data_IF_493842269606
#
_entry.id   IF_493842269606
#
_cell.length_a   1.000
_cell.length_b   1.000
_cell.length_c   1.000
_cell.angle_alpha   90.00
_cell.angle_beta   90.00
_cell.angle_gamma   90.00
#
_symmetry.space_group_name_H-M   'P 1'
#
loop_
_entity.id
_entity.type
_entity.pdbx_description
1 polymer ?
#
# COMPACT_ATOMS: atom_id res chain seq x y z
N UNK A 1 -20.21 -15.84 20.50
CA UNK A 1 -19.49 -15.14 19.55
C UNK A 1 -19.70 -16.11 18.58
N UNK A 2 -19.71 -15.22 17.40
CA UNK A 2 -20.34 -16.12 16.64
C UNK A 2 -19.01 -16.81 15.83
N UNK A 3 -19.59 -17.81 15.04
CA UNK A 3 -18.10 -18.67 14.23
C UNK A 3 -16.83 -17.55 13.81
N UNK A 4 -15.92 -17.70 13.92
CA UNK A 4 -15.02 -16.83 12.77
C UNK A 4 -15.34 -17.56 11.47
N UNK A 5 -15.26 -16.49 10.40
CA UNK A 5 -15.91 -16.24 8.77
C UNK A 5 -14.32 -16.93 8.62
N UNK A 6 -14.76 -18.36 8.03
CA UNK A 6 -13.52 -19.09 7.03
C UNK A 6 -13.54 -18.33 5.70
N UNK A 7 -12.61 -17.94 5.29
CA UNK A 7 -12.42 -17.09 3.41
C UNK A 7 -12.84 -18.04 2.24
N UNK A 8 -12.75 -19.60 2.67
CA UNK A 8 -13.46 -20.22 1.81
C UNK A 8 -15.60 -19.91 1.87
N UNK A 9 -15.70 -19.56 2.85
CA UNK A 9 -17.16 -19.70 3.13
C UNK A 9 -17.79 -18.44 2.56
N UNK A 10 -16.52 -17.39 1.57
CA UNK A 10 -17.30 -15.88 1.69
C UNK A 10 -16.50 -15.60 -0.25
N UNK A 11 -15.71 -16.53 -0.82
CA UNK A 11 -15.04 -16.37 -2.45
C UNK A 11 -15.96 -17.07 -2.95
N UNK A 12 -15.11 -17.41 -4.14
CA UNK A 12 -15.94 -17.89 -5.20
C UNK A 12 -17.06 -17.71 -5.78
N UNK A 13 -17.65 -18.06 -6.59
CA UNK A 13 -19.15 -17.88 -7.45
C UNK A 13 -19.72 -19.04 -8.20
N UNK A 14 -20.98 -18.64 -8.48
CA UNK A 14 -21.45 -19.93 -9.34
C UNK A 14 -21.43 -19.40 -10.43
N UNK A 15 -21.82 -20.40 -11.91
CA UNK A 15 -21.81 -20.58 -13.18
C UNK A 15 -22.49 -19.31 -13.68
N UNK A 16 -23.09 -18.50 -13.04
CA UNK A 16 -23.95 -17.46 -13.38
C UNK A 16 -23.15 -16.18 -13.06
N UNK A 17 -22.25 -15.76 -12.47
CA UNK A 17 -21.73 -14.22 -11.91
C UNK A 17 -21.27 -13.85 -13.30
N UNK A 18 -21.18 -12.86 -13.45
CA UNK A 18 -20.00 -12.54 -14.79
C UNK A 18 -19.81 -11.33 -14.41
N UNK A 19 -19.49 -11.38 -13.17
CA UNK A 19 -18.47 -10.15 -12.44
C UNK A 19 -17.30 -10.85 -11.79
N UNK A 20 -15.91 -11.12 -12.16
CA UNK A 20 -15.28 -11.42 -11.50
C UNK A 20 -14.48 -10.36 -10.52
N UNK A 21 -14.03 -10.29 -9.30
CA UNK A 21 -13.16 -9.60 -8.34
C UNK A 21 -12.57 -10.09 -7.93
N UNK A 22 -11.08 -9.36 -7.93
CA UNK A 22 -9.70 -10.13 -7.67
C UNK A 22 -9.32 -9.44 -6.58
N UNK A 23 -8.94 -10.00 -5.09
CA UNK A 23 -8.76 -9.61 -4.06
C UNK A 23 -7.38 -10.04 -3.66
N UNK A 24 -5.89 -8.94 -3.66
CA UNK A 24 -4.74 -9.00 -3.80
C UNK A 24 -3.95 -8.53 -2.34
N UNK A 25 -3.63 -9.44 -1.55
CA UNK A 25 -2.58 -9.30 -0.42
C UNK A 25 -1.68 -8.36 -0.65
N UNK A 26 -1.20 -7.97 0.65
CA UNK A 26 0.28 -7.43 0.95
C UNK A 26 1.62 -8.39 1.54
N UNK A 27 2.36 -7.48 1.53
CA UNK A 27 3.80 -8.02 1.79
C UNK A 27 3.47 -9.14 3.03
N UNK A 28 4.31 -10.17 3.21
CA UNK A 28 4.19 -11.60 3.99
C UNK A 28 3.08 -11.91 4.15
N UNK A 29 1.74 -11.36 3.39
CA UNK A 29 0.50 -11.68 3.79
C UNK A 29 0.45 -12.94 3.24
N UNK A 30 -1.04 -13.73 3.11
CA UNK A 30 -1.72 -14.48 2.62
C UNK A 30 -3.37 -14.35 2.29
N UNK A 31 -3.70 -14.83 1.25
CA UNK A 31 -5.32 -14.48 0.90
C UNK A 31 -6.11 -14.29 1.97
N UNK A 32 -6.35 -15.36 3.47
CA UNK A 32 -6.72 -14.62 4.45
C UNK A 32 -6.75 -13.28 5.50
N UNK A 33 -5.93 -12.58 4.68
CA UNK A 33 -5.91 -10.93 4.93
C UNK A 33 -7.31 -10.33 4.36
N UNK A 34 -7.26 -10.88 3.04
CA UNK A 34 -8.72 -9.92 2.28
C UNK A 34 -9.90 -10.82 2.55
N UNK A 35 -10.09 -11.66 3.85
CA UNK A 35 -10.96 -12.36 4.08
C UNK A 35 -12.44 -11.49 4.46
N UNK A 36 -11.99 -10.31 5.22
CA UNK A 36 -13.51 -9.61 5.95
C UNK A 36 -13.85 -8.84 4.70
N UNK A 37 -12.70 -7.95 3.74
CA UNK A 37 -13.05 -7.43 2.31
C UNK A 37 -14.14 -8.58 1.25
N UNK A 38 -13.32 -9.67 1.42
CA UNK A 38 -14.17 -11.02 0.90
C UNK A 38 -15.96 -10.95 1.08
N UNK A 39 -15.68 -11.01 2.53
CA UNK A 39 -16.90 -10.92 3.34
C UNK A 39 -17.75 -9.46 3.51
N UNK A 40 -17.33 -8.49 3.12
CA UNK A 40 -18.22 -7.56 3.27
C UNK A 40 -19.05 -7.21 1.65
N UNK A 41 -18.36 -7.91 0.72
CA UNK A 41 -18.60 -7.98 -0.99
C UNK A 41 -19.68 -8.98 -0.82
N UNK A 42 -19.54 -10.38 -0.47
CA UNK A 42 -20.54 -11.40 0.00
C UNK A 42 -21.58 -10.76 0.63
N UNK A 43 -21.72 -10.02 1.31
CA UNK A 43 -22.51 -9.89 2.15
C UNK A 43 -23.56 -8.61 1.40
N UNK A 44 -22.86 -8.20 0.34
CA UNK A 44 -23.90 -7.21 -0.48
C UNK A 44 -24.09 -7.85 -1.72
N UNK A 45 -23.43 -9.00 -2.14
CA UNK A 45 -23.58 -9.62 -3.57
C UNK A 45 -23.43 -11.02 -3.63
N UNK A 46 -23.98 -11.96 -4.11
CA UNK A 46 -24.65 -12.96 -3.99
C UNK A 46 -23.43 -13.49 -4.85
N UNK A 47 -23.40 -15.24 -4.94
CA UNK A 47 -22.35 -16.24 -5.74
C UNK A 47 -22.67 -16.41 -7.34
N UNK A 48 -24.56 -15.56 -7.56
CA UNK A 48 -24.69 -15.64 -8.77
C UNK A 48 -24.47 -14.34 -9.24
N UNK A 49 -24.07 -13.67 -8.35
CA UNK A 49 -23.58 -12.18 -8.98
C UNK A 49 -22.26 -11.69 -9.37
N UNK A 50 -21.47 -12.16 -8.47
CA UNK A 50 -19.87 -11.84 -7.83
C UNK A 50 -19.26 -13.02 -7.68
N UNK A 51 -18.37 -13.23 -8.38
CA UNK A 51 -17.03 -14.10 -8.14
C UNK A 51 -16.09 -13.75 -7.53
N UNK A 52 -15.63 -13.99 -6.27
CA UNK A 52 -14.49 -13.52 -5.72
C UNK A 52 -13.49 -14.26 -5.87
N UNK A 53 -12.14 -13.65 -6.28
CA UNK A 53 -10.67 -14.53 -6.31
C UNK A 53 -9.48 -14.28 -5.52
N UNK A 54 -9.56 -14.74 -4.10
CA UNK A 54 -8.51 -14.24 -3.12
C UNK A 54 -7.18 -14.56 -3.97
N UNK A 55 -6.58 -13.59 -4.44
CA UNK A 55 -4.96 -14.04 -5.31
C UNK A 55 -3.54 -14.77 -4.23
N UNK A 56 -3.75 -16.10 -4.72
CA UNK A 56 -2.40 -16.99 -3.78
C UNK A 56 -1.57 -16.92 -4.28
N UNK A 57 -1.10 -17.29 -5.27
CA UNK A 57 0.58 -17.58 -5.59
C UNK A 57 1.41 -17.06 -5.39
N UNK A 58 1.28 -15.31 -4.63
CA UNK A 58 2.28 -14.35 -3.78
C UNK A 58 2.41 -14.40 -2.19
N UNK A 59 1.65 -15.49 -2.06
CA UNK A 59 1.61 -16.00 -0.77
C UNK A 59 2.78 -16.58 0.39
N UNK A 60 2.84 -15.43 1.41
CA UNK A 60 4.08 -15.18 2.42
C UNK A 60 5.33 -14.86 1.22
N UNK A 61 6.46 -15.94 1.68
CA UNK A 61 7.87 -15.60 1.18
C UNK A 61 7.85 -14.99 -0.22
N UNK A 62 7.23 -15.52 -1.25
CA UNK A 62 6.72 -15.06 -2.81
C UNK A 62 6.44 -13.95 -2.48
N UNK A 63 5.91 -12.89 -1.71
CA UNK A 63 6.12 -11.45 -1.45
C UNK A 63 7.50 -10.73 -1.61
N UNK A 64 8.59 -11.39 -1.19
CA UNK A 64 9.98 -10.93 -1.80
C UNK A 64 10.07 -10.99 -2.73
N UNK A 65 9.95 -11.61 -4.11
CA UNK A 65 9.99 -11.66 -5.45
C UNK A 65 10.15 -10.19 -6.28
N UNK A 66 8.93 -9.29 -5.45
CA UNK A 66 8.77 -7.80 -6.42
C UNK A 66 7.71 -7.72 -6.69
N UNK A 67 7.19 -6.86 -7.37
CA UNK A 67 6.18 -6.40 -7.55
C UNK A 67 5.76 -6.82 -9.59
N UNK A 68 7.03 -7.05 -9.97
CA UNK A 68 6.94 -7.76 -11.33
C UNK A 68 6.61 -8.94 -10.98
N UNK A 69 7.34 -9.72 -10.74
CA UNK A 69 6.94 -11.33 -10.76
C UNK A 69 6.16 -11.88 -10.05
N UNK A 70 5.48 -10.87 -8.36
CA UNK A 70 4.31 -10.88 -8.07
C UNK A 70 2.83 -10.46 -9.18
N UNK A 71 3.08 -9.39 -9.76
CA UNK A 71 2.09 -8.86 -11.18
C UNK A 71 1.97 -9.95 -11.75
N UNK A 72 2.94 -11.15 -12.92
CA UNK A 72 2.86 -11.60 -13.63
C UNK A 72 1.98 -13.08 -13.19
N UNK A 73 2.48 -13.27 -11.63
CA UNK A 73 1.40 -14.62 -11.15
C UNK A 73 0.21 -14.43 -10.71
N UNK A 74 -0.29 -12.91 -10.73
CA UNK A 74 -1.44 -12.25 -10.34
C UNK A 74 -2.52 -12.12 -11.80
N UNK A 75 -1.80 -12.05 -12.61
CA UNK A 75 -1.97 -11.62 -14.54
C UNK A 75 -2.46 -13.28 -14.83
N UNK A 76 -1.60 -14.35 -14.49
CA UNK A 76 -1.45 -15.79 -14.71
C UNK A 76 -2.60 -16.11 -14.03
N UNK A 77 -3.45 -15.98 -12.52
CA UNK A 77 -4.43 -16.20 -11.88
C UNK A 77 -5.56 -15.78 -12.58
N UNK A 78 -5.54 -14.96 -12.77
CA UNK A 78 -6.93 -13.80 -13.31
C UNK A 78 -7.25 -14.80 -14.62
N UNK A 79 -5.97 -15.13 -15.75
CA UNK A 79 -6.15 -15.78 -17.31
C UNK A 79 -6.49 -17.14 -16.32
N UNK A 80 -5.95 -17.66 -15.63
CA UNK A 80 -6.14 -19.18 -15.61
C UNK A 80 -7.78 -19.60 -15.20
N UNK A 81 -8.29 -18.19 -13.99
CA UNK A 81 -9.44 -18.09 -13.13
C UNK A 81 -10.68 -18.00 -14.65
N UNK A 82 -10.28 -17.03 -15.62
CA UNK A 82 -11.11 -16.54 -16.34
C UNK A 82 -11.43 -18.21 -17.42
N UNK A 83 -10.69 -18.48 -18.01
CA UNK A 83 -10.33 -19.53 -18.47
C UNK A 83 -11.24 -21.04 -17.66
N UNK A 84 -11.20 -21.17 -16.60
CA UNK A 84 -11.35 -22.38 -15.61
C UNK A 84 -13.00 -22.04 -15.16
N UNK A 85 -13.58 -20.79 -15.47
CA UNK A 85 -15.08 -20.40 -15.27
C UNK A 85 -15.89 -20.86 -16.51
N UNK A 86 -15.09 -20.22 -17.87
CA UNK A 86 -15.67 -20.38 -19.36
C UNK A 86 -15.68 -21.58 -19.55
N UNK A 87 -14.68 -22.86 -19.06
CA UNK A 87 -14.65 -24.45 -18.78
C UNK A 87 -16.18 -25.06 -18.55
N UNK A 88 -16.44 -24.30 -17.83
CA UNK A 88 -17.64 -24.33 -16.46
C UNK A 88 -18.56 -24.28 -16.84
N UNK A 89 -19.04 -23.47 -18.24
CA UNK A 89 -19.62 -23.01 -18.75
C UNK A 89 -20.64 -21.39 -18.38
N UNK A 90 -19.73 -20.72 -17.22
CA UNK A 90 -19.98 -19.67 -17.02
C UNK A 90 -19.18 -18.53 -18.13
N UNK A 91 -19.67 -16.92 -17.89
CA UNK A 91 -19.00 -15.88 -18.62
C UNK A 91 -18.49 -14.93 -18.07
N UNK A 92 -17.47 -14.87 -17.24
CA UNK A 92 -17.11 -13.27 -17.02
C UNK A 92 -17.02 -11.94 -18.27
N UNK A 93 -17.72 -11.03 -18.18
CA UNK A 93 -17.54 -9.91 -18.64
C UNK A 93 -17.12 -9.04 -17.96
N UNK A 94 -17.14 -8.37 -16.59
CA UNK A 94 -16.71 -7.83 -15.62
C UNK A 94 -15.71 -8.20 -15.02
N UNK A 95 -14.70 -6.94 -14.73
CA UNK A 95 -13.46 -7.26 -13.85
C UNK A 95 -13.52 -5.82 -12.94
N UNK A 96 -13.06 -6.48 -11.66
CA UNK A 96 -12.86 -5.39 -10.77
C UNK A 96 -11.63 -5.86 -9.86
N UNK A 97 -10.91 -5.30 -9.29
CA UNK A 97 -9.25 -5.74 -8.93
C UNK A 97 -9.69 -4.78 -7.34
N UNK A 98 -9.15 -5.13 -6.27
CA UNK A 98 -8.81 -4.80 -5.09
C UNK A 98 -7.85 -5.60 -4.19
N UNK A 99 -6.46 -4.20 -4.19
CA UNK A 99 -5.15 -4.52 -3.62
C UNK A 99 -5.27 -4.21 -2.29
N UNK A 100 -4.44 -4.62 -1.32
CA UNK A 100 -4.09 -4.19 -0.23
C UNK A 100 -2.67 -3.93 0.16
N UNK A 101 -2.15 -2.65 0.41
CA UNK A 101 -0.65 -2.70 0.84
C UNK A 101 0.22 -2.69 -0.29
N UNK A 102 1.28 -3.40 -0.37
CA UNK A 102 1.82 -4.64 -1.43
C UNK A 102 0.79 -4.44 -2.67
N UNK A 103 -0.14 -5.61 -2.33
CA UNK A 103 -0.84 -5.90 -3.09
C UNK A 103 -1.59 -4.68 -4.05
N UNK A 104 -1.67 -3.83 -4.18
CA UNK A 104 -2.34 -2.94 -5.63
C UNK A 104 -1.10 -2.26 -5.88
N UNK A 105 0.36 -2.33 -5.84
CA UNK A 105 1.41 -2.39 -7.01
C UNK A 105 1.08 -3.60 -7.59
N UNK A 106 1.04 -4.64 -7.00
CA UNK A 106 0.97 -6.19 -7.54
C UNK A 106 -0.27 -5.54 -8.79
N UNK A 107 -1.20 -5.20 -7.86
CA UNK A 107 -2.74 -5.07 -9.08
C UNK A 107 -2.23 -4.23 -10.02
N UNK A 108 -1.68 -3.02 -10.13
CA UNK A 108 -1.72 -2.32 -11.03
C UNK A 108 -0.49 -2.72 -12.31
N UNK A 109 0.58 -3.32 -11.77
CA UNK A 109 1.26 -4.07 -12.45
C UNK A 109 0.80 -5.29 -13.55
N UNK A 110 -0.18 -6.21 -12.62
CA UNK A 110 -0.88 -7.26 -13.16
C UNK A 110 -1.86 -6.58 -14.62
N UNK A 111 -2.64 -5.43 -13.86
CA UNK A 111 -3.70 -4.71 -14.86
C UNK A 111 -2.72 -4.15 -16.52
N UNK A 112 -1.84 -3.76 -16.19
CA UNK A 112 -0.94 -3.27 -17.16
C UNK A 112 -0.42 -4.68 -18.49
N UNK A 113 -0.36 -5.82 -17.88
CA UNK A 113 0.05 -6.84 -18.52
C UNK A 113 -1.59 -7.45 -19.22
N UNK A 114 -2.34 -7.62 -18.22
CA UNK A 114 -3.80 -7.85 -19.52
C UNK A 114 -3.98 -6.88 -20.07
N UNK A 115 -4.06 -5.61 -20.20
CA UNK A 115 -3.82 -5.11 -21.08
C UNK A 115 -3.01 -4.83 -22.33
N UNK A 116 -1.67 -5.32 -22.14
CA UNK A 116 -0.60 -5.35 -23.38
C UNK A 116 -1.42 -7.14 -23.24
N UNK A 117 -1.54 -7.62 -23.36
CA UNK A 117 -2.39 -9.29 -23.45
C UNK A 117 -3.63 -9.30 -24.37
N UNK A 118 -4.11 -7.91 -24.71
CA UNK A 118 -5.73 -7.58 -24.81
C UNK A 118 -6.83 -8.33 -24.28
N UNK A 119 -6.65 -8.57 -23.14
CA UNK A 119 -7.37 -9.30 -22.24
C UNK A 119 -8.48 -8.26 -21.55
N UNK A 120 -8.19 -7.14 -21.54
CA UNK A 120 -9.21 -5.68 -20.95
C UNK A 120 -10.03 -5.50 -22.02
N UNK A 121 -9.64 -6.04 -23.13
CA UNK A 121 -10.90 -5.20 -24.12
C UNK A 121 -12.12 -6.25 -24.18
N UNK A 122 -12.33 -7.52 -23.85
CA UNK A 122 -12.79 -7.99 -23.82
C UNK A 122 -13.92 -8.48 -22.54
N UNK A 123 -13.28 -7.15 -21.57
CA UNK A 123 -13.71 -6.83 -20.12
C UNK A 123 -14.29 -5.65 -20.15
N UNK A 124 -15.58 -5.33 -19.29
CA UNK A 124 -15.89 -4.03 -18.64
C UNK A 124 -14.93 -3.99 -17.46
N UNK A 125 -14.46 -3.22 -17.17
CA UNK A 125 -12.96 -2.86 -16.30
C UNK A 125 -14.11 -2.29 -15.25
N UNK A 126 -14.52 -2.56 -13.93
CA UNK A 126 -15.37 -1.64 -13.43
C UNK A 126 -15.08 -0.71 -11.96
N UNK A 127 -13.97 -1.73 -11.52
CA UNK A 127 -13.30 -0.99 -9.99
C UNK A 127 -12.04 -1.25 -9.69
N UNK A 128 -11.27 -0.27 -9.76
CA UNK A 128 -9.84 -0.83 -9.36
C UNK A 128 -9.28 -0.12 -7.85
N UNK A 129 -9.28 -0.68 -6.94
CA UNK A 129 -9.39 -0.01 -5.38
C UNK A 129 -7.93 -0.77 -4.78
N UNK A 130 -7.73 0.23 -3.83
CA UNK A 130 -6.21 -0.08 -3.10
C UNK A 130 -7.23 0.12 -1.64
N UNK A 131 -6.55 -0.34 -0.54
CA UNK A 131 -6.14 -0.31 0.54
C UNK A 131 -4.87 0.34 1.41
N UNK A 132 -4.66 1.22 1.94
CA UNK A 132 -3.02 1.38 2.62
C UNK A 132 -1.86 1.15 1.19
N UNK A 133 -2.49 1.31 0.02
CA UNK A 133 -1.04 0.80 -1.22
C UNK A 133 -0.36 1.71 -1.21
N UNK A 134 1.15 1.85 -1.08
CA UNK A 134 2.23 2.98 -0.87
C UNK A 134 2.23 3.52 -2.54
N UNK A 135 1.50 4.20 -3.36
CA UNK A 135 1.53 4.36 -4.37
C UNK A 135 2.89 5.23 -4.95
N UNK A 136 3.57 5.49 -4.13
CA UNK A 136 4.67 6.86 -4.02
C UNK A 136 5.90 5.79 -3.69
N UNK A 137 5.57 4.68 -3.35
CA UNK A 137 6.61 3.80 -2.51
C UNK A 137 6.55 4.63 -1.02
N UNK A 138 7.37 3.89 0.00
CA UNK A 138 7.60 4.08 1.85
C UNK A 138 9.31 4.85 1.75
N UNK A 139 9.65 5.41 0.90
CA UNK A 139 10.72 6.20 1.22
C UNK A 139 10.32 7.33 1.84
N UNK A 140 10.80 7.76 3.01
CA UNK A 140 10.68 8.71 3.75
C UNK A 140 11.03 10.36 3.32
N UNK A 141 10.61 11.07 3.05
CA UNK A 141 11.17 12.26 2.84
C UNK A 141 11.86 12.85 3.89
N UNK A 142 13.22 12.76 4.00
CA UNK A 142 14.31 13.33 4.33
C UNK A 142 15.93 13.65 3.29
N UNK A 143 16.43 14.76 4.31
CA UNK A 143 17.46 15.18 3.71
C UNK A 143 19.21 15.23 4.25
N UNK A 144 19.70 14.75 3.68
CA UNK A 144 21.17 14.75 3.75
C UNK A 144 21.78 13.45 3.81
N UNK A 145 23.47 13.56 4.14
CA UNK A 145 24.37 12.19 3.47
C UNK A 145 23.89 10.73 4.52
N UNK A 146 23.42 11.19 5.80
CA UNK A 146 23.31 10.10 6.67
C UNK A 146 21.94 9.07 5.94
N UNK A 147 21.22 9.46 5.57
CA UNK A 147 20.15 8.74 4.67
C UNK A 147 20.20 8.28 3.01
N UNK A 148 21.40 8.36 2.50
CA UNK A 148 22.06 7.99 1.46
C UNK A 148 22.40 6.58 2.04
N UNK A 149 23.49 6.31 3.06
CA UNK A 149 23.93 5.37 3.21
C UNK A 149 22.48 4.27 4.29
N UNK A 150 21.81 4.89 5.38
CA UNK A 150 20.69 3.97 5.19
C UNK A 150 19.38 3.57 4.46
N UNK A 151 19.21 4.49 3.57
CA UNK A 151 18.42 4.19 2.29
C UNK A 151 18.69 3.41 1.46
N UNK A 152 20.22 2.89 1.18
CA UNK A 152 20.65 2.07 0.17
C UNK A 152 21.44 1.36 0.92
N UNK A 153 22.23 1.33 2.14
CA UNK A 153 22.67 -0.24 2.58
C UNK A 153 21.17 -1.20 3.36
N UNK A 154 20.21 -0.19 4.00
CA UNK A 154 19.22 -0.65 4.24
C UNK A 154 18.67 -1.66 3.39
N UNK A 155 17.70 -1.22 2.73
CA UNK A 155 17.06 -1.10 1.27
C UNK A 155 17.68 -2.68 0.17
N UNK A 156 19.00 -2.31 0.10
CA UNK A 156 19.60 -3.52 -0.77
C UNK A 156 20.29 -4.79 -0.19
N UNK A 157 19.64 -4.44 1.53
CA UNK A 157 19.47 -5.75 2.33
C UNK A 157 17.89 -6.46 2.39
N UNK A 158 16.89 -5.34 2.25
CA UNK A 158 15.93 -5.67 1.99
C UNK A 158 15.62 -6.26 0.52
N UNK A 159 15.16 -7.48 0.15
CA UNK A 159 14.12 -8.53 -1.26
C UNK A 159 14.04 -7.34 -2.01
N UNK A 160 13.67 -7.81 -3.58
CA UNK A 160 12.95 -7.15 -4.69
C UNK A 160 12.05 -6.20 -4.59
N UNK A 161 11.09 -6.87 -3.77
CA UNK A 161 9.62 -5.69 -2.82
C UNK A 161 10.55 -5.00 -2.46
N UNK A 162 11.69 -4.91 -1.40
CA UNK A 162 12.24 -3.52 -0.87
C UNK A 162 12.89 -2.67 -1.56
N UNK A 163 13.45 -3.36 -2.72
CA UNK A 163 14.14 -1.98 -3.35
C UNK A 163 13.07 -1.46 -3.63
N UNK A 164 12.07 -2.06 -4.42
CA UNK A 164 10.58 -1.51 -5.45
C UNK A 164 10.35 -0.65 -4.71
N UNK A 165 9.99 -0.64 -3.26
CA UNK A 165 8.94 0.04 -2.39
C UNK A 165 10.14 1.52 -1.55
N UNK A 166 10.84 0.95 -1.87
CA UNK A 166 12.15 2.35 -1.71
C UNK A 166 12.94 3.07 -2.73
N UNK A 167 11.95 2.42 -3.74
CA UNK A 167 12.41 3.34 -5.10
C UNK A 167 13.49 3.37 -5.65
N UNK A 168 14.67 2.20 -5.01
CA UNK A 168 16.09 2.29 -5.30
C UNK A 168 16.35 1.27 -6.33
N UNK A 169 15.71 0.40 -7.25
CA UNK A 169 15.64 -0.25 -8.15
C UNK A 169 15.81 0.60 -9.56
N UNK A 170 16.16 -0.23 -10.31
CA UNK A 170 16.80 -0.11 -11.56
C UNK A 170 15.76 -0.62 -12.62
N UNK A 171 14.30 -0.17 -13.07
CA UNK A 171 13.24 -1.73 -13.90
C UNK A 171 13.77 -1.52 -15.44
N UNK A 172 14.56 -2.96 -15.51
CA UNK A 172 14.96 -2.84 -17.19
C UNK A 172 15.75 -2.00 -17.89
N UNK A 173 15.88 -1.34 -18.77
CA UNK A 173 17.01 -0.71 -19.71
C UNK A 173 16.16 1.19 -19.27
N UNK A 174 15.15 1.12 -18.48
CA UNK A 174 14.54 2.10 -18.52
C UNK A 174 15.08 2.94 -17.35
N UNK A 175 16.55 2.62 -16.65
CA UNK A 175 16.94 3.50 -15.97
C UNK A 175 16.17 4.17 -14.82
N UNK A 176 15.04 3.89 -14.65
CA UNK A 176 14.02 4.07 -13.60
C UNK A 176 13.59 3.47 -12.54
N UNK A 177 13.02 3.73 -11.65
CA UNK A 177 12.32 2.51 -10.53
C UNK A 177 11.01 1.88 -11.08
N UNK A 178 10.89 0.95 -10.50
CA UNK A 178 9.71 0.45 -11.57
C UNK A 178 8.36 1.19 -10.77
N UNK A 179 8.14 1.65 -9.43
CA UNK A 179 7.19 2.66 -9.50
C UNK A 179 6.70 3.84 -10.29
N UNK A 180 7.98 4.38 -10.60
CA UNK A 180 7.83 5.32 -11.76
C UNK A 180 7.14 5.06 -13.10
N UNK A 181 8.22 3.95 -13.55
CA UNK A 181 7.30 3.08 -14.57
C UNK A 181 5.50 2.59 -14.59
N UNK A 182 5.68 2.46 -13.33
CA UNK A 182 4.28 2.10 -12.95
C UNK A 182 3.41 3.22 -13.68
N UNK A 183 3.66 4.74 -13.27
CA UNK A 183 2.84 5.91 -12.83
C UNK A 183 3.12 6.37 -14.46
N UNK A 184 4.14 5.97 -15.07
CA UNK A 184 4.21 6.53 -16.55
C UNK A 184 3.09 6.42 -17.57
N UNK A 185 3.02 7.99 -17.92
CA UNK A 185 1.45 8.08 -18.90
C UNK A 185 1.75 7.39 -19.80
N UNK A 186 2.37 6.83 -20.54
CA UNK A 186 2.69 5.69 -21.61
C UNK A 186 2.72 4.50 -21.41
N UNK A 187 3.37 4.31 -20.96
CA UNK A 187 3.10 2.73 -20.22
C UNK A 187 1.87 2.10 -20.43
N UNK A 188 1.85 0.73 -20.77
CA UNK A 188 0.94 -0.43 -20.52
C UNK A 188 0.29 -0.09 -19.38
N UNK A 189 0.65 0.07 -18.18
CA UNK A 189 0.26 0.25 -16.36
C UNK A 189 -0.76 1.35 -16.37
N UNK A 190 -0.34 2.69 -16.95
CA UNK A 190 -1.54 3.41 -16.97
C UNK A 190 -2.45 3.26 -18.20
N UNK A 191 -2.49 3.20 -18.69
CA UNK A 191 -3.20 2.52 -19.90
C UNK A 191 -4.18 1.89 -19.38
N UNK A 192 -3.73 0.65 -18.88
CA UNK A 192 -4.84 -0.19 -18.19
C UNK A 192 -5.79 -0.22 -17.46
N UNK A 193 -4.92 0.71 -16.36
CA UNK A 193 -5.60 1.59 -15.18
C UNK A 193 -6.60 2.58 -15.69
N UNK A 194 -6.56 3.23 -16.54
CA UNK A 194 -7.24 4.33 -16.89
C UNK A 194 -8.75 3.39 -17.83
N UNK A 195 -8.10 2.06 -17.79
CA UNK A 195 -9.70 1.64 -18.55
C UNK A 195 -10.47 1.31 -17.54
N UNK A 196 -10.47 1.15 -16.18
CA UNK A 196 -11.17 0.82 -14.97
C UNK A 196 -12.37 2.12 -14.84
N UNK A 197 -13.29 2.01 -14.64
CA UNK A 197 -14.70 3.11 -14.74
C UNK A 197 -14.13 3.74 -13.20
N UNK A 198 -14.00 2.99 -12.36
CA UNK A 198 -13.83 3.52 -10.79
C UNK A 198 -12.25 2.91 -10.52
N UNK A 199 -11.71 4.33 -10.22
CA UNK A 199 -10.51 4.13 -9.24
C UNK A 199 -10.54 5.15 -8.11
N UNK A 200 -10.30 3.78 -7.13
CA UNK A 200 -10.62 4.23 -5.30
C UNK A 200 -9.77 3.97 -4.42
N UNK A 201 -9.04 4.81 -3.85
CA UNK A 201 -8.45 4.57 -2.49
C UNK A 201 -9.02 4.94 -1.30
N UNK A 202 -8.31 4.38 -0.26
CA UNK A 202 -8.66 4.07 0.84
C UNK A 202 -6.81 4.77 1.45
N UNK A 203 -6.87 5.58 2.51
CA UNK A 203 -5.46 5.65 3.00
C UNK A 203 -5.83 6.46 4.42
N UNK A 204 -5.30 5.74 5.16
CA UNK A 204 -5.30 5.95 6.45
C UNK A 204 -4.82 7.33 7.06
N UNK A 205 -5.02 8.08 7.85
CA UNK A 205 -4.37 9.70 8.47
C UNK A 205 -3.53 9.82 9.51
N UNK A 206 -3.71 8.42 10.20
CA UNK A 206 -3.06 8.18 11.26
C UNK A 206 -2.11 7.07 11.35
N UNK A 207 -1.90 6.83 12.62
CA UNK A 207 -1.06 5.65 12.97
C UNK A 207 -0.43 4.46 11.95
N UNK A 208 -0.54 4.41 10.80
CA UNK A 208 -0.32 3.69 9.65
C UNK A 208 1.35 4.00 9.46
N UNK A 209 2.32 3.12 9.83
CA UNK A 209 3.84 3.23 9.98
C UNK A 209 4.25 2.74 8.95
N UNK A 210 3.49 1.66 8.57
CA UNK A 210 3.84 0.60 6.94
C UNK A 210 3.85 1.91 5.77
N UNK A 211 2.30 2.32 5.67
CA UNK A 211 2.33 3.15 4.31
C UNK A 211 1.84 4.49 4.57
N UNK A 212 2.19 5.55 5.05
CA UNK A 212 1.87 6.68 5.57
C UNK A 212 1.22 7.43 4.61
N UNK A 213 0.27 8.27 5.04
CA UNK A 213 -0.54 9.12 4.76
C UNK A 213 -0.08 9.72 2.98
N UNK A 214 0.56 10.04 2.38
CA UNK A 214 1.04 10.98 1.71
C UNK A 214 1.18 10.25 0.28
N UNK A 215 2.13 8.76 0.42
CA UNK A 215 2.32 7.51 -0.56
C UNK A 215 0.77 6.86 -0.86
N UNK A 216 0.05 6.89 0.36
CA UNK A 216 -1.00 6.21 -0.47
C UNK A 216 -2.22 6.61 -0.95
N UNK A 217 -2.53 8.15 0.15
CA UNK A 217 -3.34 9.50 -0.84
C UNK A 217 -2.80 9.92 -2.22
N UNK A 218 -1.49 9.53 -2.83
CA UNK A 218 -1.48 10.30 -3.64
C UNK A 218 -1.18 11.39 -3.46
N UNK A 219 -0.03 12.01 -2.80
CA UNK A 219 -0.25 13.94 -2.77
C UNK A 219 1.26 13.85 -2.02
N UNK A 220 1.60 15.22 -2.11
CA UNK A 220 2.81 15.94 -1.68
C UNK A 220 2.40 16.62 -0.36
N UNK A 221 1.55 16.17 0.21
CA UNK A 221 1.37 17.31 1.31
C UNK A 221 0.43 16.24 2.52
N UNK A 222 0.79 16.37 3.48
CA UNK A 222 0.22 15.52 4.73
C UNK A 222 -0.48 16.55 5.97
N UNK A 223 -1.87 16.91 5.99
CA UNK A 223 -1.76 17.46 7.12
C UNK A 223 -2.45 16.98 8.17
N UNK A 224 -2.41 16.00 8.08
CA UNK A 224 -2.82 14.94 9.82
C UNK A 224 -1.48 14.53 10.38
N UNK A 225 -0.35 15.07 10.19
CA UNK A 225 1.00 15.19 11.56
C UNK A 225 1.13 15.53 12.40
N UNK A 226 -0.45 16.60 13.10
CA UNK A 226 -0.60 17.28 13.94
C UNK A 226 -2.48 17.80 13.90
N UNK A 227 -2.98 16.88 14.29
CA UNK A 227 -4.51 16.58 14.38
C UNK A 227 -4.92 18.08 15.14
N UNK A 228 -4.14 18.62 16.38
CA UNK A 228 -4.71 19.45 16.62
C UNK A 228 -5.37 20.97 16.76
N UNK A 229 -4.28 20.85 15.32
CA UNK A 229 -3.96 22.24 13.74
C UNK A 229 -5.21 21.96 12.64
N UNK A 230 -5.95 20.74 12.95
CA UNK A 230 -7.22 20.44 11.99
C UNK A 230 -8.50 19.97 12.19
N UNK A 231 -9.76 20.66 11.74
CA UNK A 231 -10.73 19.90 12.17
C UNK A 231 -10.80 19.00 11.40
N UNK A 232 -12.01 17.90 11.84
CA UNK A 232 -11.91 16.62 10.27
C UNK A 232 -13.46 16.81 10.06
N UNK A 233 -13.34 16.66 8.87
CA UNK A 233 -14.48 17.02 8.26
C UNK A 233 -15.07 14.78 7.61
N UNK A 234 -16.00 14.63 8.42
CA UNK A 234 -16.27 13.65 8.21
C UNK A 234 -17.44 13.04 7.37
N UNK A 235 -16.96 12.16 5.72
CA UNK A 235 -18.15 11.32 5.17
C UNK A 235 -19.61 11.64 5.97
N UNK A 236 -20.45 11.83 5.54
CA UNK A 236 -22.20 11.63 6.09
C UNK A 236 -22.58 10.24 5.88
N UNK A 237 -22.85 9.67 6.86
CA UNK A 237 -23.07 8.09 7.37
C UNK A 237 -22.01 7.82 7.62
N UNK A 238 -20.53 7.98 7.72
CA UNK A 238 -19.63 7.21 8.02
C UNK A 238 -18.65 8.41 9.46
N UNK A 239 -19.38 8.85 9.65
CA UNK A 239 -18.90 9.89 11.19
C UNK A 239 -18.06 9.34 11.76
N UNK A 240 -16.63 9.80 12.35
CA UNK A 240 -15.74 9.29 12.93
C UNK A 240 -14.64 8.49 12.16
N UNK A 241 -15.12 7.65 11.00
CA UNK A 241 -14.32 7.00 10.24
C UNK A 241 -13.52 7.74 9.01
N UNK A 242 -14.41 8.04 8.30
CA UNK A 242 -14.17 8.43 6.76
C UNK A 242 -14.31 9.86 6.44
N UNK A 243 -13.50 10.08 6.05
CA UNK A 243 -13.54 11.63 5.81
C UNK A 243 -14.08 12.03 4.50
N UNK A 244 -14.80 13.63 4.44
CA UNK A 244 -15.06 13.94 3.37
C UNK A 244 -13.89 13.88 2.02
N UNK A 245 -13.97 13.56 1.04
CA UNK A 245 -13.23 13.70 -0.24
C UNK A 245 -12.40 14.87 -0.92
N UNK A 246 -13.74 16.00 -0.50
CA UNK A 246 -13.77 16.51 -1.52
C UNK A 246 -12.76 17.94 -0.39
N UNK A 247 -13.49 18.43 0.83
CA UNK A 247 -13.14 18.79 2.19
C UNK A 247 -12.94 18.06 3.34
N UNK A 248 -11.86 17.24 3.50
CA UNK A 248 -11.77 16.27 4.47
C UNK A 248 -11.34 17.10 5.66
N UNK A 249 -10.28 18.28 5.58
CA UNK A 249 -10.08 18.80 6.99
C UNK A 249 -10.91 20.19 6.41
N UNK A 250 -10.86 21.24 7.55
CA UNK A 250 -10.53 22.77 8.04
C UNK A 250 -9.72 23.03 9.10
N UNK A 251 -9.05 24.23 8.50
CA UNK A 251 -8.15 24.76 9.31
C UNK A 251 -8.71 25.44 10.89
N UNK A 252 -7.91 24.96 12.06
CA UNK A 252 -8.33 25.58 12.86
C UNK A 252 -7.44 27.27 13.10
N UNK A 253 -8.47 28.01 13.93
CA UNK A 253 -7.75 29.62 13.76
C UNK A 253 -6.77 28.94 15.12
N UNK A 254 -5.49 29.74 15.13
CA UNK A 254 -4.68 29.71 15.87
C UNK A 254 -5.10 30.23 17.37
N UNK A 255 -5.77 28.95 18.39
CA UNK A 255 -5.36 29.87 19.85
C UNK A 255 -4.27 29.84 20.59
N UNK A 256 -3.88 30.94 20.88
CA UNK A 256 -2.63 31.13 21.66
C UNK A 256 -2.44 30.92 23.14
N UNK A 257 -1.40 29.35 22.74
CA UNK A 257 -1.45 28.50 23.69
C UNK A 257 -0.49 29.29 24.68
N UNK A 258 -0.69 28.92 25.89
CA UNK A 258 0.44 29.88 26.76
C UNK A 258 1.42 28.39 27.01
N UNK A 259 2.86 29.23 26.60
CA UNK A 259 3.98 28.38 26.24
C UNK A 259 4.67 27.86 27.70
N UNK A 260 3.89 28.19 28.87
CA UNK A 260 4.44 27.74 30.35
C UNK A 260 3.94 26.32 31.14
N UNK A 261 3.04 25.65 30.30
CA UNK A 261 2.55 24.26 31.20
C UNK A 261 3.19 23.11 30.63
N UNK A 262 3.79 23.43 29.25
CA UNK A 262 4.32 22.62 28.06
C UNK A 262 5.11 21.56 28.27
N UNK A 263 6.26 21.82 29.07
CA UNK A 263 7.67 21.77 29.05
C UNK A 263 7.78 21.13 30.52
N UNK A 264 6.52 21.14 31.13
CA UNK A 264 6.43 19.80 32.82
C UNK A 264 6.01 18.96 32.03
N UNK A 265 5.01 18.74 31.37
CA UNK A 265 4.16 17.96 30.94
C UNK A 265 5.36 16.86 29.87
N UNK A 266 6.14 17.58 28.53
CA UNK A 266 6.42 17.20 27.76
C UNK A 266 7.97 16.09 28.65
N UNK A 267 8.44 16.42 29.72
CA UNK A 267 9.04 16.62 30.26
C UNK A 267 8.51 14.94 31.37
N UNK A 268 7.68 14.96 31.91
CA UNK A 268 6.76 13.99 32.69
C UNK A 268 6.64 12.50 31.30
N UNK A 269 5.98 13.00 30.13
CA UNK A 269 5.99 12.01 29.02
C UNK A 269 6.89 11.61 28.77
N UNK A 270 8.31 12.28 28.77
CA UNK A 270 9.57 11.48 27.85
C UNK A 270 10.09 10.60 29.14
N UNK A 271 10.28 11.02 30.61
CA UNK A 271 10.68 9.60 31.92
C UNK A 271 9.76 8.80 31.98
N UNK A 272 8.73 8.82 31.43
CA UNK A 272 7.27 7.93 31.75
C UNK A 272 7.47 7.05 30.22
N UNK A 273 8.11 7.30 29.07
CA UNK A 273 8.75 6.26 28.20
C UNK A 273 9.85 5.52 28.08
N UNK A 274 11.30 6.27 29.38
CA UNK A 274 12.32 5.61 29.38
C UNK A 274 12.26 4.08 29.97
N UNK A 275 11.37 3.14 30.49
CA UNK A 275 11.88 1.83 30.47
C UNK A 275 10.87 1.17 28.91
N UNK A 276 10.29 2.25 28.34
CA UNK A 276 10.20 1.31 26.70
C UNK A 276 11.50 1.84 26.05
N UNK A 277 12.03 2.73 25.98
CA UNK A 277 12.90 3.14 25.15
C UNK A 277 14.22 2.05 26.07
N UNK A 278 14.71 1.77 26.93
CA UNK A 278 15.91 0.54 27.55
C UNK A 278 14.71 -1.19 26.75
N UNK A 279 13.57 -0.96 26.81
CA UNK A 279 13.41 -2.24 26.60
C UNK A 279 13.39 -2.58 24.85
N UNK A 280 13.38 -1.30 24.22
CA UNK A 280 13.38 -1.47 22.76
C UNK A 280 15.03 -1.51 22.37
N UNK A 281 15.98 -0.78 22.99
CA UNK A 281 17.44 -0.52 23.27
C UNK A 281 17.90 -1.85 22.98
N UNK A 282 17.60 -2.19 23.68
CA UNK A 282 17.75 -4.02 23.93
C UNK A 282 17.28 -5.05 23.02
N UNK A 283 15.63 -5.18 22.64
CA UNK A 283 15.61 -6.18 22.19
C UNK A 283 15.30 -5.82 20.28
N UNK A 284 15.40 -4.90 20.13
CA UNK A 284 15.56 -4.08 18.71
C UNK A 284 16.62 -4.49 18.19
N UNK A 285 18.01 -4.40 18.58
CA UNK A 285 19.07 -4.75 18.07
C UNK A 285 19.05 -6.19 17.62
N UNK A 286 18.83 -7.29 18.85
CA UNK A 286 19.01 -8.49 18.54
C UNK A 286 17.67 -8.90 17.48
N UNK A 287 16.29 -8.51 17.43
CA UNK A 287 15.42 -8.63 16.60
C UNK A 287 16.08 -8.14 15.33
N UNK A 288 16.72 -6.74 15.20
CA UNK A 288 17.03 -6.42 13.67
C UNK A 288 18.50 -7.37 13.15
N UNK A 289 19.17 -7.63 13.65
CA UNK A 289 20.24 -9.06 13.32
C UNK A 289 19.55 -10.29 12.84
N UNK A 290 18.36 -10.65 13.86
CA UNK A 290 17.39 -12.12 12.91
C UNK A 290 16.76 -11.62 12.42
N UNK A 291 16.62 -10.04 11.74
CA UNK A 291 15.74 -9.89 10.85
C UNK A 291 16.38 -9.64 9.36
N UNK A 292 17.65 -9.21 9.81
CA UNK A 292 18.27 -8.88 8.51
C UNK A 292 19.06 -10.15 8.04
N UNK A 293 19.44 -10.90 8.81
CA UNK A 293 20.39 -12.33 8.59
C UNK A 293 18.81 -12.99 7.66
N UNK A 294 17.97 -13.08 8.05
CA UNK A 294 16.71 -13.87 7.45
C UNK A 294 16.20 -12.81 6.07
N UNK A 295 16.21 -12.15 6.19
CA UNK A 295 16.23 -10.79 4.94
C UNK A 295 17.34 -11.25 3.86
N UNK A 296 18.65 -11.43 4.38
CA UNK A 296 19.77 -11.75 3.57
C UNK A 296 18.75 -13.28 2.68
N UNK A 297 18.85 -14.27 3.86
CA UNK A 297 18.63 -15.43 2.92
C UNK A 297 17.28 -15.40 1.86
N UNK A 298 16.24 -14.57 2.55
CA UNK A 298 14.89 -14.68 1.57
C UNK A 298 15.84 -13.74 0.19
N UNK A 299 16.46 -13.33 0.57
CA UNK A 299 16.75 -12.17 -0.63
C UNK A 299 17.43 -12.97 -1.55
N UNK A 300 18.72 -13.99 -1.23
CA UNK A 300 19.32 -15.01 -2.02
C UNK A 300 18.06 -16.03 -2.58
N UNK A 301 17.19 -16.43 -1.83
CA UNK A 301 16.30 -17.17 -2.24
C UNK A 301 15.68 -16.57 -3.49
N UNK A 302 14.90 -15.43 -3.20
CA UNK A 302 14.36 -14.55 -3.76
C UNK A 302 14.69 -14.32 -5.64
N UNK A 303 15.91 -14.12 -5.67
CA UNK A 303 17.21 -14.08 -6.68
C UNK A 303 17.52 -15.39 -7.38
N UNK A 304 17.45 -16.60 -6.55
CA UNK A 304 17.55 -17.38 -7.52
C UNK A 304 15.87 -17.98 -8.56
N UNK A 305 15.03 -18.04 -7.93
CA UNK A 305 13.58 -17.86 -7.82
C UNK A 305 13.16 -17.14 -9.58
N UNK A 306 13.66 -15.35 -8.95
CA UNK A 306 14.02 -14.46 -9.88
C UNK A 306 14.50 -15.11 -11.54
N UNK A 307 15.52 -16.06 -11.14
CA UNK A 307 16.97 -16.66 -12.20
C UNK A 307 16.16 -17.62 -12.62
N UNK A 308 15.67 -18.34 -11.82
CA UNK A 308 14.89 -19.49 -12.69
C UNK A 308 13.73 -19.19 -13.26
N UNK A 309 12.74 -18.64 -13.29
CA UNK A 309 11.68 -17.76 -13.68
C UNK A 309 12.26 -16.87 -15.59
N UNK A 310 13.02 -15.91 -15.28
CA UNK A 310 14.04 -15.24 -16.23
C UNK A 310 14.90 -16.51 -17.27
N UNK A 311 14.85 -17.23 -16.43
CA UNK A 311 15.53 -18.18 -17.66
C UNK A 311 14.80 -19.53 -18.26
N UNK A 312 13.69 -19.02 -17.98
CA UNK A 312 12.32 -20.01 -18.31
C UNK A 312 12.16 -21.57 -17.45
N UNK A 313 13.19 -21.96 -16.70
CA UNK A 313 13.23 -22.89 -15.96
C UNK A 313 12.04 -22.90 -15.13
N UNK A 314 11.23 -22.17 -14.68
CA UNK A 314 10.56 -21.79 -13.86
C UNK A 314 9.10 -22.62 -14.17
N UNK A 315 9.34 -23.71 -14.68
CA UNK A 315 7.65 -24.75 -15.09
C UNK A 315 6.87 -25.03 -14.05
N UNK A 316 6.19 -23.67 -13.14
CA UNK A 316 5.72 -24.08 -12.04
C UNK A 316 4.96 -25.45 -11.30
N UNK A 317 6.25 -25.99 -10.21
CA UNK A 317 6.06 -26.95 -9.62
C UNK A 317 5.26 -26.06 -8.12
N UNK A 318 4.00 -26.96 -7.70
CA UNK A 318 3.04 -26.68 -6.91
C UNK A 318 3.42 -27.15 -5.39
N UNK A 319 3.99 -27.89 -5.52
CA UNK A 319 3.92 -28.63 -3.83
C UNK A 319 5.08 -27.67 -3.01
N UNK A 320 5.91 -26.89 -2.77
CA UNK A 320 5.95 -26.33 -1.76
C UNK A 320 5.60 -25.06 -1.48
N UNK A 321 4.31 -25.01 -1.68
CA UNK A 321 2.57 -23.97 -0.93
C UNK A 321 2.21 -24.48 0.13
N UNK A 322 2.99 -25.06 1.23
CA UNK A 322 2.56 -25.31 2.30
C UNK A 322 3.35 -24.64 3.28
N UNK A 323 2.98 -23.81 4.01
CA UNK A 323 3.67 -22.91 4.94
C UNK A 323 3.66 -23.42 6.73
N UNK A 324 4.65 -23.74 7.41
CA UNK A 324 4.80 -24.53 8.54
C UNK A 324 3.85 -23.10 9.44
N UNK A 325 3.12 -23.68 10.18
CA UNK A 325 2.62 -22.91 11.14
C UNK A 325 3.45 -21.56 12.27
N UNK A 326 4.66 -22.34 12.15
CA UNK A 326 5.77 -21.76 13.45
C UNK A 326 6.64 -20.37 12.88
N UNK A 327 5.83 -20.02 11.23
CA UNK A 327 6.81 -18.90 10.91
C UNK A 327 5.88 -17.39 11.29
N UNK A 328 4.88 -17.64 11.40
CA UNK A 328 3.41 -17.08 11.15
C UNK A 328 4.22 -15.74 12.60
N UNK A 329 4.82 -15.96 14.03
CA UNK A 329 5.52 -15.36 14.77
C UNK A 329 6.35 -14.54 14.32
N UNK A 330 7.85 -14.94 13.91
CA UNK A 330 8.46 -14.04 13.15
C UNK A 330 8.04 -13.19 12.15
N UNK A 331 7.24 -13.05 10.89
CA UNK A 331 6.83 -12.21 10.40
C UNK A 331 6.16 -11.49 11.17
N UNK A 332 5.31 -11.55 11.78
CA UNK A 332 4.33 -10.52 13.39
C UNK A 332 5.52 -9.66 13.75
N UNK A 333 6.56 -9.96 14.63
CA UNK A 333 7.88 -9.65 15.36
C UNK A 333 8.57 -8.36 14.02
N UNK A 334 8.70 -9.38 12.96
CA UNK A 334 9.45 -8.48 11.58
C UNK A 334 8.63 -7.72 11.44
N UNK A 335 7.08 -7.56 10.94
CA UNK A 335 6.51 -6.45 10.70
C UNK A 335 6.26 -5.42 11.17
N UNK A 336 6.34 -6.08 12.79
CA UNK A 336 6.79 -5.00 14.19
C UNK A 336 7.85 -4.12 14.05
N UNK A 337 8.77 -4.92 13.64
CA UNK A 337 10.01 -3.96 13.75
C UNK A 337 10.47 -3.45 12.05
N UNK A 338 10.19 -3.07 11.10
CA UNK A 338 9.57 -2.50 10.78
C UNK A 338 9.00 -1.40 10.49
N UNK A 339 7.77 -1.43 10.98
CA UNK A 339 6.77 -0.42 11.23
C UNK A 339 7.41 0.50 12.20
N UNK A 340 8.11 0.15 13.08
CA UNK A 340 8.62 0.95 14.44
C UNK A 340 10.02 1.47 13.13
N UNK A 341 10.90 0.82 12.83
CA UNK A 341 11.58 1.80 12.02
C UNK A 341 11.11 2.95 10.93
N UNK A 342 10.33 2.12 10.55
CA UNK A 342 9.62 3.61 9.44
C UNK A 342 8.83 4.60 10.30
N UNK A 343 8.57 4.05 11.59
CA UNK A 343 7.89 5.44 12.08
C UNK A 343 8.72 6.28 12.97
N UNK A 344 10.25 5.72 13.16
CA UNK A 344 11.10 6.68 13.88
C UNK A 344 11.53 7.66 13.02
N UNK A 345 11.52 7.78 11.79
CA UNK A 345 12.23 9.03 10.78
C UNK A 345 11.08 9.99 10.54
N UNK A 346 11.12 11.12 10.95
CA UNK A 346 10.36 12.25 11.09
C UNK A 346 10.36 12.92 9.52
N UNK A 347 9.10 12.74 8.59
CA UNK A 347 8.96 13.61 7.55
C UNK A 347 9.45 14.92 7.77
N UNK A 348 10.48 15.45 6.46
CA UNK A 348 10.75 16.54 6.44
C UNK A 348 10.27 17.22 4.96
N UNK A 349 10.45 18.34 4.88
CA UNK A 349 9.65 19.29 3.73
C UNK A 349 10.67 19.86 3.16
N UNK A 350 10.31 20.67 1.79
CA UNK A 350 11.30 21.11 0.82
C UNK A 350 11.18 22.61 1.81
N UNK A 351 12.76 22.77 1.74
CA UNK A 351 13.51 24.02 1.84
C UNK A 351 13.15 25.31 1.25
N UNK A 352 12.77 26.71 1.68
CA UNK A 352 13.04 27.95 0.86
C UNK A 352 13.46 27.66 0.28
N UNK A 353 14.80 27.68 0.25
CA UNK A 353 15.74 27.70 -0.46
C UNK A 353 16.60 26.15 -1.16
N UNK A 354 17.62 26.10 -2.27
CA UNK A 354 18.16 25.36 -2.30
C UNK A 354 19.11 24.62 -1.44
N UNK A 355 19.46 22.97 -1.76
CA UNK A 355 20.18 22.09 -1.29
C UNK A 355 21.24 21.66 -1.59
N UNK A 356 22.18 21.30 -0.80
CA UNK A 356 23.27 20.44 -1.67
C UNK A 356 22.96 19.00 -2.15
N UNK A 357 22.04 18.59 -1.12
CA UNK A 357 21.23 17.17 -2.08
C UNK A 357 20.80 17.94 -3.88
N UNK A 358 20.35 18.74 -3.75
CA UNK A 358 19.84 19.21 -4.87
C UNK A 358 20.41 18.95 -6.26
N UNK A 359 22.16 19.03 -5.98
CA UNK A 359 22.91 18.77 -7.13
C UNK A 359 22.72 17.58 -7.37
N UNK A 360 22.69 16.73 -7.04
CA UNK A 360 22.98 15.36 -7.38
C UNK A 360 21.62 15.02 -8.51
N UNK A 361 20.82 16.04 -8.53
CA UNK A 361 19.87 16.50 -9.70
C UNK A 361 19.95 16.75 -11.01
N UNK A 362 19.32 16.49 -12.02
CA UNK A 362 19.82 16.98 -13.44
C UNK A 362 19.28 18.18 -13.61
N UNK A 363 19.56 19.33 -14.86
CA UNK A 363 18.53 20.56 -14.53
C UNK A 363 17.30 20.70 -14.70
N UNK A 364 16.51 19.55 -15.12
CA UNK A 364 15.37 19.37 -15.44
C UNK A 364 14.80 19.28 -14.30
N UNK A 365 14.94 18.29 -13.45
CA UNK A 365 14.61 17.81 -12.02
C UNK A 365 15.03 18.67 -10.99
N UNK A 366 15.94 19.65 -10.84
CA UNK A 366 16.25 20.82 -9.91
C UNK A 366 14.79 21.93 -10.79
N UNK A 367 14.98 22.13 -11.55
CA UNK A 367 13.85 23.14 -12.25
C UNK A 367 12.57 22.39 -11.66
N UNK A 368 12.15 21.36 -11.93
CA UNK A 368 10.58 21.01 -10.99
C UNK A 368 10.83 21.10 -9.55
N UNK A 369 11.59 20.52 -8.87
CA UNK A 369 11.90 20.97 -7.29
C UNK A 369 11.76 22.27 -7.36
N UNK A 370 12.75 23.38 -7.26
CA UNK A 370 12.08 24.56 -7.51
C UNK A 370 10.42 24.83 -8.06
N UNK A 371 10.01 24.59 -8.67
CA UNK A 371 8.39 24.91 -9.11
C UNK A 371 8.06 24.16 -7.40
N UNK A 372 8.20 23.36 -6.92
CA UNK A 372 7.59 22.83 -5.93
C UNK A 372 7.36 23.39 -5.37
N UNK A 373 8.82 24.06 -4.52
CA UNK A 373 9.38 25.14 -3.63
C UNK A 373 8.44 26.61 -3.20
N UNK A 374 8.30 27.03 -4.51
CA UNK A 374 7.87 28.12 -4.91
C UNK A 374 6.15 27.97 -4.63
N UNK A 375 5.56 26.44 -4.56
CA UNK A 375 4.18 26.00 -4.97
C UNK A 375 3.45 25.97 -3.27
N UNK A 376 4.78 25.39 -2.21
CA UNK A 376 5.04 25.39 -1.10
C UNK A 376 4.37 26.75 -0.19
N UNK A 377 3.20 26.70 0.94
CA UNK A 377 2.84 27.32 1.49
C UNK A 377 2.55 27.06 3.18
N UNK A 378 2.88 28.08 4.16
CA UNK A 378 2.83 27.97 5.55
C UNK A 378 1.94 26.78 5.67
N UNK A 379 0.27 26.94 5.22
CA UNK A 379 -0.84 26.30 5.19
C UNK A 379 -1.06 24.96 4.82
N UNK A 380 -0.40 24.47 3.60
CA UNK A 380 -0.21 23.44 3.22
C UNK A 380 1.42 22.79 2.48
N UNK A 381 2.37 22.96 3.39
CA UNK A 381 3.61 22.83 3.58
C UNK A 381 3.87 21.64 2.19
N UNK A 382 5.15 21.25 1.18
CA UNK A 382 4.92 20.51 0.48
C UNK A 382 6.58 19.50 1.10
N UNK A 383 6.30 17.99 0.97
CA UNK A 383 7.03 17.23 1.13
C UNK A 383 8.50 17.32 0.42
N UNK A 384 9.25 16.87 0.98
CA UNK A 384 11.07 16.97 0.42
C UNK A 384 10.70 15.30 -0.60
N UNK A 385 9.98 15.06 -0.98
CA UNK A 385 9.76 14.12 -2.13
C UNK A 385 10.89 14.37 -3.56
N UNK A 386 11.10 13.02 -4.11
CA UNK A 386 12.13 13.24 -5.70
C UNK A 386 10.96 13.30 -6.58
N UNK A 387 11.91 13.59 -7.78
CA UNK A 387 11.18 14.65 -8.86
C UNK A 387 10.35 13.40 -9.10
N UNK A 388 10.73 12.13 -9.37
CA UNK A 388 10.46 10.63 -9.84
C UNK A 388 8.88 10.56 -8.96
N UNK A 389 8.87 10.82 -7.96
CA UNK A 389 7.84 11.16 -6.89
C UNK A 389 6.88 12.31 -6.87
N UNK A 390 6.82 13.35 -7.27
CA UNK A 390 6.21 14.13 -7.94
C UNK A 390 5.74 13.82 -9.25
N UNK A 391 6.53 13.80 -10.35
CA UNK A 391 5.73 13.02 -11.46
C UNK A 391 4.99 11.93 -11.39
N UNK A 392 5.25 11.11 -10.28
CA UNK A 392 4.22 9.96 -10.04
C UNK A 392 2.96 10.52 -9.72
N UNK A 393 2.88 11.36 -8.74
CA UNK A 393 1.55 12.44 -8.17
C UNK A 393 0.64 12.90 -9.15
N UNK A 394 1.37 13.47 -9.89
CA UNK A 394 0.64 14.23 -11.43
C UNK A 394 0.13 13.37 -12.65
N UNK A 395 0.65 12.40 -13.12
CA UNK A 395 0.70 10.97 -13.61
C UNK A 395 -0.67 10.28 -12.89
N UNK A 396 -0.52 9.82 -11.55
CA UNK A 396 -1.69 9.21 -11.10
C UNK A 396 -2.63 9.87 -10.54
N UNK A 397 -2.60 11.12 -10.33
CA UNK A 397 -4.11 11.92 -10.47
C UNK A 397 -4.61 12.74 -11.66
N UNK A 398 -4.08 12.51 -12.39
CA UNK A 398 -4.83 12.50 -13.91
C UNK A 398 -5.29 11.36 -14.26
N UNK A 399 -5.14 10.09 -13.70
CA UNK A 399 -5.84 8.73 -13.52
C UNK A 399 -7.16 8.79 -12.56
N UNK A 400 -7.56 9.90 -12.45
CA UNK A 400 -9.10 10.23 -11.82
C UNK A 400 -9.64 9.39 -10.79
N UNK A 401 -9.05 9.49 -9.36
CA UNK A 401 -8.99 8.64 -7.85
C UNK A 401 -10.35 9.38 -7.41
N UNK A 402 -10.86 8.53 -6.87
CA UNK A 402 -11.58 8.85 -5.50
C UNK A 402 -10.61 8.88 -4.20
N UNK A 403 -10.46 9.40 -3.88
CA UNK A 403 -9.67 9.45 -2.54
C UNK A 403 -10.62 9.66 -1.27
N UNK A 404 -10.44 8.37 -0.20
CA UNK A 404 -11.25 8.61 1.11
C UNK A 404 -10.36 8.17 1.93
N UNK A 405 -9.75 9.98 2.64
CA UNK A 405 -9.05 9.42 3.90
C UNK A 405 -9.59 8.80 4.89
N UNK A 406 -9.29 7.99 5.56
CA UNK A 406 -9.47 6.97 7.28
C UNK A 406 -8.93 7.55 8.15
N UNK A 407 -9.80 7.91 9.47
CA UNK A 407 -9.28 7.84 10.38
C UNK A 407 -9.80 6.76 11.69
N UNK A 408 -9.08 5.59 11.62
CA UNK A 408 -8.73 4.49 12.52
C UNK A 408 -8.64 4.87 13.69
N UNK A 409 -9.13 4.87 14.71
CA UNK A 409 -9.20 5.85 15.88
C UNK A 409 -8.87 4.64 17.27
N UNK A 410 -9.96 3.70 16.95
CA UNK A 410 -10.29 2.37 18.03
C UNK A 410 -8.37 1.64 18.00
N UNK A 411 -7.78 1.85 17.27
CA UNK A 411 -6.45 0.81 17.31
C UNK A 411 -5.43 1.59 16.32
N UNK A 412 -3.97 1.26 16.97
CA UNK A 412 -2.69 1.80 16.65
C UNK A 412 -1.97 1.14 15.85
N UNK A 413 -2.73 0.09 15.13
CA UNK A 413 -1.97 -0.51 13.84
C UNK A 413 -3.11 0.04 12.70
N UNK A 414 -3.31 1.29 11.72
CA UNK A 414 -4.40 1.45 11.70
C UNK A 414 -4.22 1.01 10.16
N UNK A 415 -2.87 0.28 9.36
CA UNK A 415 -2.42 -0.58 8.33
C UNK A 415 -3.29 -1.61 8.09
N UNK A 416 -3.48 -2.76 9.22
CA UNK A 416 -3.86 -3.91 9.23
C UNK A 416 -5.51 -3.95 9.92
N UNK A 417 -5.83 -2.77 10.37
CA UNK A 417 -7.58 -2.28 10.71
C UNK A 417 -8.20 -1.81 9.48
N UNK A 418 -7.65 -1.42 8.70
CA UNK A 418 -8.56 -0.44 7.54
C UNK A 418 -9.29 -1.47 7.03
N UNK A 419 -8.43 -2.99 6.37
CA UNK A 419 -8.97 -4.10 6.18
C UNK A 419 -9.54 -5.21 6.86
N UNK A 420 -9.65 -4.92 8.17
CA UNK A 420 -10.08 -5.85 9.24
C UNK A 420 -8.82 -7.34 8.93
N UNK A 421 -7.87 -6.97 9.73
CA UNK A 421 -7.13 -8.26 9.31
C UNK A 421 -7.50 -9.24 10.16
N UNK A 422 -8.12 -8.61 11.57
CA UNK A 422 -8.42 -9.53 12.67
C UNK A 422 -9.41 -9.31 12.83
N UNK A 423 -10.24 -10.27 13.52
CA UNK A 423 -11.60 -10.03 14.13
C UNK A 423 -11.80 -10.07 15.57
N UNK A 424 -11.37 -8.32 15.97
CA UNK A 424 -11.53 -8.14 17.28
C UNK A 424 -12.71 -6.66 16.95
N UNK A 425 -13.09 -6.21 18.04
CA UNK A 425 -13.67 -4.95 18.47
C UNK A 425 -12.69 -3.55 18.37
N UNK A 426 -11.53 -3.87 18.70
CA UNK A 426 -10.54 -3.05 18.32
C UNK A 426 -10.33 -3.00 17.07
N UNK A 427 -10.85 -3.16 15.86
CA UNK A 427 -10.73 -3.34 14.28
C UNK A 427 -11.95 -2.53 13.96
N UNK A 428 -12.82 -2.58 15.05
CA UNK A 428 -14.51 -2.28 14.36
C UNK A 428 -14.52 -0.95 13.11
N UNK A 429 -13.38 -0.02 13.24
CA UNK A 429 -13.34 1.18 12.36
C UNK A 429 -13.07 0.51 10.75
N UNK A 430 -12.69 -0.37 10.64
CA UNK A 430 -12.11 -0.81 9.56
C UNK A 430 -13.45 -1.13 8.98
N UNK A 431 -14.56 -1.93 9.48
CA UNK A 431 -15.48 -2.32 8.69
C UNK A 431 -16.56 -1.29 8.36
N UNK A 432 -16.72 -0.26 9.04
CA UNK A 432 -17.31 1.09 8.32
C UNK A 432 -16.64 1.22 6.43
N UNK A 433 -15.16 1.08 6.46
CA UNK A 433 -14.42 1.30 5.48
C UNK A 433 -15.08 0.38 4.71
N UNK A 434 -15.46 -1.30 5.48
CA UNK A 434 -15.48 -2.41 3.94
C UNK A 434 -17.15 -1.99 3.53
N UNK A 435 -17.81 -1.21 4.66
CA UNK A 435 -19.40 -1.33 4.02
C UNK A 435 -19.43 -0.04 3.22
N UNK A 436 -18.41 1.01 3.45
CA UNK A 436 -18.42 2.13 2.46
C UNK A 436 -17.92 1.51 1.08
N UNK A 437 -17.11 0.86 0.92
CA UNK A 437 -16.40 -0.03 -0.56
C UNK A 437 -17.64 -0.85 -1.13
N UNK A 438 -17.94 -1.94 -0.43
CA UNK A 438 -18.86 -2.73 -0.89
C UNK A 438 -20.17 -1.77 -0.80
N UNK A 439 -20.78 -1.32 -0.71
CA UNK A 439 -22.04 -0.85 -0.52
C UNK A 439 -22.45 0.41 -1.65
N UNK A 440 -21.32 1.07 -1.74
CA UNK A 440 -20.90 2.76 -1.96
C UNK A 440 -20.11 3.02 -3.52
N UNK A 441 -18.72 2.17 -3.10
CA UNK A 441 -17.90 2.39 -3.79
C UNK A 441 -17.82 1.15 -5.22
N UNK A 442 -18.15 0.04 -4.52
CA UNK A 442 -18.07 -0.86 -5.67
C UNK A 442 -19.28 -0.97 -6.85
N UNK A 443 -18.70 -0.91 -7.81
CA UNK A 443 -19.98 -0.95 -9.19
C UNK A 443 -19.80 -2.19 -9.89
N UNK A 444 -21.17 -2.40 -9.62
CA UNK A 444 -21.39 -3.93 -9.57
C UNK A 444 -21.46 -4.36 -11.66
#
# INVERSE_FOLDING_TARGET
MSKPVVLEDVTGGSAKATHLCVLVHGLWGNPSHMRNVAKALRDEYSEDELYILPAEKNCGNFTYDGIELGGERVCAEIEDKLRNIEEQGGKITKLSIAGYSLGGLVSRYAVGLLYAKGILDDLECMNFTTFASPHLGVRTPLKGWHNTVWNVLGARTLSMSGRQLFTIDKFRDTNRPLLAVLADPDSIFMSGLKKFKRRTLYTNIVNDRSVVHYTSAITKHDPYTDLEKVNLNYLKGYEGVILDPDHPIALRPKLQQDTLLTDYEALKKWVKSIPFMVTVGVIIPIGVVVFLANSAVQTVRSANRIKAHESGEAGLKIEQYRMPLRIKEIREEVEQAYEVLNSSQNQQYLAASDSEDDLAYDAEDRKLLKKERRMSTPGQLTLALTPDQFEMIENLDEAGWRKFPVHIQKHRHSHAAIVVRMDKESFADGWAVLKHFAGSEFLM
#
